data_IF_851134392901
#
_entry.id   IF_851134392901
#
_cell.length_a   1.000
_cell.length_b   1.000
_cell.length_c   1.000
_cell.angle_alpha   90.00
_cell.angle_beta   90.00
_cell.angle_gamma   90.00
#
_symmetry.space_group_name_H-M   'P 1'
#
loop_
_entity.id
_entity.type
_entity.pdbx_description
1 polymer ?
#
# COMPACT_ATOMS: atom_id res chain seq x y z
N UNK A 1 -9.53 2.82 27.13
CA UNK A 1 -9.63 4.36 25.91
C UNK A 1 -11.04 4.37 25.03
N UNK A 2 -10.76 5.60 25.16
CA UNK A 2 -12.13 6.02 24.47
C UNK A 2 -11.79 6.23 22.94
N UNK A 3 -11.59 5.37 21.83
CA UNK A 3 -11.37 5.36 20.31
C UNK A 3 -12.52 6.84 19.89
N UNK A 4 -12.12 7.60 19.45
CA UNK A 4 -12.53 8.54 18.42
C UNK A 4 -12.60 8.37 16.64
N UNK A 5 -13.95 7.67 16.28
CA UNK A 5 -13.72 7.77 14.73
C UNK A 5 -13.91 9.02 14.12
N UNK A 6 -12.98 9.17 12.91
CA UNK A 6 -12.99 10.22 12.19
C UNK A 6 -13.73 9.84 10.45
N UNK A 7 -14.56 11.28 10.21
CA UNK A 7 -14.84 11.17 9.24
C UNK A 7 -14.47 12.05 8.26
N UNK A 8 -14.22 11.82 6.62
CA UNK A 8 -13.72 13.07 6.36
C UNK A 8 -14.30 12.78 4.27
N UNK A 9 -14.40 14.10 3.50
CA UNK A 9 -14.71 14.36 2.23
C UNK A 9 -13.25 15.10 1.99
N UNK A 10 -12.59 14.40 0.69
CA UNK A 10 -11.70 15.04 1.08
C UNK A 10 -11.81 15.04 -1.02
N UNK A 11 -11.98 16.50 -1.67
CA UNK A 11 -12.05 16.24 -2.83
C UNK A 11 -11.25 17.16 -3.47
N UNK A 12 -9.80 16.34 -4.00
CA UNK A 12 -9.06 17.01 -4.49
C UNK A 12 -8.86 16.20 -6.42
N UNK A 13 -9.19 16.54 -7.95
CA UNK A 13 -8.82 15.54 -9.01
C UNK A 13 -7.46 16.22 -9.04
N UNK A 14 -6.33 15.39 -9.15
CA UNK A 14 -5.36 15.39 -9.92
C UNK A 14 -5.36 15.09 -11.46
N UNK A 15 -5.41 15.84 -12.57
CA UNK A 15 -5.35 15.48 -13.58
C UNK A 15 -3.61 15.01 -14.40
N UNK A 16 -4.38 13.85 -14.90
CA UNK A 16 -2.85 12.92 -15.73
C UNK A 16 -2.82 13.97 -17.16
N UNK A 17 -1.51 13.91 -17.54
CA UNK A 17 -1.00 14.74 -18.89
C UNK A 17 -0.49 13.43 -19.28
N UNK A 18 -1.30 13.25 -20.39
CA UNK A 18 0.13 12.39 -21.65
C UNK A 18 0.51 13.17 -22.12
N UNK A 19 1.96 12.67 -22.62
CA UNK A 19 2.61 13.10 -23.08
C UNK A 19 3.24 12.15 -24.29
N UNK A 20 2.90 11.67 -25.59
CA UNK A 20 2.87 10.95 -26.57
C UNK A 20 4.31 11.11 -27.51
N UNK A 21 4.93 9.87 -27.61
CA UNK A 21 5.71 9.70 -29.14
C UNK A 21 6.56 8.20 -29.22
N UNK A 22 5.36 7.65 -30.30
CA UNK A 22 5.93 7.46 -31.43
C UNK A 22 7.05 6.61 -32.22
N UNK A 23 7.22 4.76 -31.95
CA UNK A 23 7.81 3.99 -33.55
C UNK A 23 9.57 4.07 -33.33
N UNK A 24 9.75 3.22 -34.03
CA UNK A 24 9.71 1.72 -34.68
C UNK A 24 10.37 0.90 -35.10
N UNK A 25 10.40 -0.28 -35.14
CA UNK A 25 10.93 -1.90 -35.93
C UNK A 25 12.68 -2.01 -36.06
N UNK A 26 13.05 -2.96 -35.65
CA UNK A 26 13.09 -4.34 -36.35
C UNK A 26 14.23 -5.58 -35.68
N UNK A 27 13.25 -6.76 -36.02
CA UNK A 27 13.76 -8.30 -36.06
C UNK A 27 14.55 -8.80 -36.96
N UNK A 28 15.37 -9.66 -37.38
CA UNK A 28 15.16 -11.08 -37.16
C UNK A 28 15.89 -12.08 -36.38
N UNK A 29 14.81 -12.73 -35.82
CA UNK A 29 15.25 -14.86 -35.49
C UNK A 29 16.61 -14.84 -36.32
N UNK A 30 17.29 -16.38 -35.40
CA UNK A 30 17.16 -17.31 -34.44
C UNK A 30 18.45 -17.66 -34.05
N UNK A 31 18.94 -18.97 -33.61
CA UNK A 31 18.49 -20.57 -33.42
C UNK A 31 18.31 -20.76 -31.95
N UNK A 32 17.31 -21.87 -31.61
CA UNK A 32 17.22 -22.93 -30.58
C UNK A 32 17.98 -23.77 -30.20
N UNK A 33 18.39 -23.78 -28.44
CA UNK A 33 18.82 -24.85 -28.26
C UNK A 33 18.44 -25.26 -27.43
N UNK A 34 18.03 -26.71 -27.25
CA UNK A 34 17.21 -27.38 -26.07
C UNK A 34 18.46 -27.57 -24.84
N UNK A 35 17.72 -26.72 -23.87
CA UNK A 35 18.54 -27.06 -22.69
C UNK A 35 17.84 -27.77 -21.60
N UNK A 36 18.09 -28.66 -20.90
CA UNK A 36 17.56 -29.77 -20.16
C UNK A 36 16.93 -28.58 -18.58
N UNK A 37 15.65 -29.09 -17.96
CA UNK A 37 15.40 -28.56 -16.85
C UNK A 37 15.93 -29.05 -15.79
N UNK A 38 16.72 -28.39 -15.47
CA UNK A 38 17.51 -28.29 -14.19
C UNK A 38 16.35 -27.83 -13.07
N UNK A 39 15.42 -28.75 -12.39
CA UNK A 39 14.80 -28.63 -11.20
C UNK A 39 14.96 -28.07 -9.83
N UNK A 40 15.10 -26.18 -10.51
CA UNK A 40 15.81 -25.23 -8.88
C UNK A 40 14.65 -25.43 -7.92
N UNK A 41 15.25 -26.74 -6.83
CA UNK A 41 14.80 -26.37 -5.52
C UNK A 41 14.91 -25.12 -5.12
N UNK A 42 13.28 -24.72 -5.04
CA UNK A 42 13.09 -24.04 -4.34
C UNK A 42 13.05 -23.63 -2.78
N UNK A 43 14.48 -23.31 -2.33
CA UNK A 43 14.66 -22.86 -1.44
C UNK A 43 13.75 -22.06 -0.80
N UNK A 44 13.00 -22.40 0.32
CA UNK A 44 12.07 -21.65 1.27
C UNK A 44 12.91 -20.40 1.89
N UNK A 45 13.51 -19.65 1.98
CA UNK A 45 14.04 -18.51 2.58
C UNK A 45 13.13 -18.41 3.22
N UNK A 46 13.23 -18.27 5.00
CA UNK A 46 11.91 -17.77 5.96
C UNK A 46 11.51 -16.66 5.21
N UNK A 47 10.50 -16.23 5.45
CA UNK A 47 9.89 -14.94 4.90
C UNK A 47 9.96 -13.81 6.14
N UNK A 48 10.35 -13.20 6.22
CA UNK A 48 10.56 -12.02 6.98
C UNK A 48 8.52 -11.86 7.45
N UNK A 49 9.18 -11.52 9.00
CA UNK A 49 7.79 -11.45 9.87
C UNK A 49 7.13 -10.18 9.54
N UNK A 50 6.09 -9.64 9.03
CA UNK A 50 5.30 -8.61 8.95
C UNK A 50 4.06 -8.89 9.41
N UNK A 51 3.76 -7.73 10.85
CA UNK A 51 2.00 -7.62 11.13
C UNK A 51 1.22 -8.32 10.84
N UNK A 52 0.83 -7.92 9.46
CA UNK A 52 -0.17 -8.37 8.54
C UNK A 52 0.28 -9.32 7.59
N UNK A 53 1.09 -10.05 8.18
CA UNK A 53 1.61 -11.83 7.34
C UNK A 53 -0.18 -12.63 7.26
N UNK A 54 -0.54 -12.25 8.17
CA UNK A 54 -1.58 -13.91 8.46
C UNK A 54 -2.76 -12.55 7.53
N UNK A 55 -2.82 -11.60 7.07
CA UNK A 55 -3.52 -11.08 6.71
C UNK A 55 -3.59 -11.09 4.79
N UNK A 56 -2.48 -11.35 4.37
CA UNK A 56 -2.11 -11.65 3.24
C UNK A 56 -2.25 -12.57 2.65
N UNK A 57 -3.02 -13.25 1.27
CA UNK A 57 -2.78 -14.31 0.54
C UNK A 57 -2.90 -13.94 -0.80
N UNK A 58 -2.92 -15.06 -2.07
CA UNK A 58 -3.10 -15.41 -3.31
C UNK A 58 -4.56 -14.21 -3.47
N UNK A 59 -5.18 -14.22 -2.78
CA UNK A 59 -6.26 -13.86 -3.28
C UNK A 59 -6.47 -11.92 -2.91
N UNK A 60 -6.07 -11.33 -2.17
CA UNK A 60 -5.62 -10.26 -1.48
C UNK A 60 -4.83 -9.23 -2.63
N UNK A 61 -3.89 -9.88 -3.59
CA UNK A 61 -3.59 -9.26 -4.70
C UNK A 61 -3.78 -9.88 -6.46
N UNK A 62 -5.31 -10.11 -6.41
CA UNK A 62 -5.64 -10.99 -7.35
C UNK A 62 -5.07 -12.38 -7.78
N UNK A 63 -4.09 -12.63 -7.59
CA UNK A 63 -3.16 -13.86 -8.08
C UNK A 63 -1.70 -13.80 -7.53
N UNK A 64 -0.94 -14.88 -8.41
CA UNK A 64 0.43 -15.56 -7.72
C UNK A 64 1.41 -13.99 -7.63
N UNK A 65 1.36 -13.33 -8.92
CA UNK A 65 2.25 -11.79 -9.58
C UNK A 65 1.61 -10.90 -8.08
N UNK A 66 0.62 -10.84 -7.88
CA UNK A 66 0.32 -9.76 -7.15
C UNK A 66 0.44 -10.13 -5.55
N UNK A 67 0.32 -11.44 -5.21
CA UNK A 67 1.06 -11.92 -3.86
C UNK A 67 2.99 -11.66 -3.75
N UNK A 68 3.88 -11.81 -5.12
CA UNK A 68 5.16 -11.64 -5.01
C UNK A 68 5.23 -10.27 -5.11
N UNK A 69 4.30 -9.06 -5.15
CA UNK A 69 4.49 -8.06 -4.87
C UNK A 69 4.79 -7.55 -3.11
N UNK A 70 3.73 -8.86 -2.54
CA UNK A 70 3.95 -8.77 -1.25
C UNK A 70 5.33 -8.92 -0.57
N UNK A 71 5.61 -10.20 -1.09
CA UNK A 71 6.77 -10.75 -1.03
C UNK A 71 8.09 -9.61 -0.90
N UNK A 72 7.89 -8.88 -2.23
CA UNK A 72 9.34 -8.14 -2.37
C UNK A 72 9.12 -6.78 -1.60
N UNK A 73 7.72 -6.31 -1.27
CA UNK A 73 7.67 -5.38 -0.46
C UNK A 73 7.86 -5.33 1.16
N UNK A 74 7.60 -7.07 1.67
CA UNK A 74 8.39 -7.18 2.88
C UNK A 74 9.65 -6.84 2.91
N UNK A 75 10.38 -7.50 2.29
CA UNK A 75 11.81 -7.32 1.58
C UNK A 75 12.52 -6.36 2.04
N UNK A 76 11.65 -5.50 1.02
CA UNK A 76 12.20 -3.86 0.98
C UNK A 76 12.43 -3.09 2.10
N UNK A 77 10.93 -3.03 2.87
CA UNK A 77 10.50 -2.40 4.09
C UNK A 77 11.55 -2.95 5.38
N UNK A 78 12.08 -4.15 5.38
CA UNK A 78 12.89 -4.58 6.12
C UNK A 78 14.09 -4.13 6.46
N UNK A 79 14.67 -3.67 5.28
CA UNK A 79 16.33 -3.60 4.84
C UNK A 79 15.84 -1.74 5.19
N UNK A 80 15.01 -1.06 5.55
CA UNK A 80 15.36 0.46 5.58
C UNK A 80 14.31 0.92 6.65
N UNK A 81 14.97 2.18 7.31
CA UNK A 81 14.26 3.26 7.53
C UNK A 81 13.62 4.15 7.40
N UNK A 82 12.24 4.65 7.78
CA UNK A 82 11.37 5.33 7.79
C UNK A 82 11.74 6.40 8.82
N UNK A 83 11.83 7.89 7.63
CA UNK A 83 11.89 9.06 8.83
C UNK A 83 10.96 9.43 9.35
N UNK A 84 11.69 9.78 10.78
CA UNK A 84 10.50 10.03 11.78
C UNK A 84 10.42 11.23 11.75
N UNK A 85 8.80 11.78 12.00
CA UNK A 85 7.49 12.53 11.45
C UNK A 85 8.19 13.17 13.11
N UNK A 86 8.49 13.99 13.76
CA UNK A 86 8.69 14.71 14.81
C UNK A 86 7.49 15.85 15.13
N UNK A 87 7.08 15.53 16.21
CA UNK A 87 5.67 16.75 16.50
C UNK A 87 6.03 17.30 17.66
N UNK A 88 6.94 18.52 16.73
CA UNK A 88 7.14 19.95 17.57
C UNK A 88 6.45 20.94 17.98
N UNK A 89 5.52 20.67 19.31
CA UNK A 89 4.74 21.51 19.69
C UNK A 89 3.19 21.43 18.38
N UNK A 90 2.37 20.75 18.67
CA UNK A 90 0.70 20.41 18.71
C UNK A 90 0.66 20.41 17.10
N UNK A 91 1.36 21.14 16.41
CA UNK A 91 0.67 22.27 15.31
C UNK A 91 1.11 22.33 13.44
N UNK A 92 2.53 21.91 13.67
CA UNK A 92 3.36 21.58 12.77
C UNK A 92 4.14 20.42 12.99
N UNK A 93 3.94 19.23 12.06
CA UNK A 93 5.30 18.43 11.69
C UNK A 93 6.51 19.14 11.43
N UNK A 94 7.84 18.49 11.97
CA UNK A 94 9.07 19.43 12.03
C UNK A 94 9.79 18.03 10.72
N UNK A 95 9.65 18.76 9.93
CA UNK A 95 10.61 18.11 8.64
C UNK A 95 12.29 18.26 8.52
N UNK A 96 12.68 18.80 9.19
CA UNK A 96 13.94 19.61 9.21
C UNK A 96 15.44 18.75 9.32
N UNK A 97 14.74 17.46 10.01
CA UNK A 97 15.32 16.54 10.96
C UNK A 97 14.91 15.08 10.55
N UNK A 98 14.86 15.25 8.86
CA UNK A 98 14.84 13.70 8.18
C UNK A 98 15.51 12.76 8.51
N UNK A 99 15.59 11.56 8.50
CA UNK A 99 16.45 10.70 9.05
C UNK A 99 16.28 9.04 8.04
N UNK A 100 15.24 9.30 6.99
CA UNK A 100 14.46 7.69 6.70
C UNK A 100 15.77 7.25 5.18
N UNK A 101 15.99 6.17 5.53
CA UNK A 101 16.61 5.53 4.11
C UNK A 101 16.75 6.17 3.04
N UNK A 102 17.62 6.75 2.24
CA UNK A 102 17.69 7.66 1.26
C UNK A 102 16.73 7.04 0.12
N UNK A 103 16.54 8.15 -0.75
CA UNK A 103 16.07 7.11 -2.31
C UNK A 103 16.52 6.91 -3.14
N UNK A 104 18.06 6.40 -3.12
CA UNK A 104 19.09 6.11 -3.34
C UNK A 104 19.26 4.33 -3.54
N UNK A 105 19.38 4.35 -1.73
CA UNK A 105 19.34 3.19 -1.75
C UNK A 105 18.50 2.54 -1.54
N UNK A 106 16.79 2.97 -1.24
CA UNK A 106 15.87 2.17 -1.83
C UNK A 106 15.66 1.33 -3.13
N UNK A 107 16.39 2.54 -4.52
CA UNK A 107 16.00 1.97 -5.72
C UNK A 107 17.26 1.20 -5.25
N UNK A 108 18.55 1.05 -4.71
CA UNK A 108 19.30 -0.26 -4.91
C UNK A 108 18.47 -1.62 -4.45
N UNK A 109 17.31 -1.53 -3.30
CA UNK A 109 16.75 -2.57 -2.49
C UNK A 109 16.34 -3.31 -3.46
N UNK A 110 15.40 -2.24 -3.82
CA UNK A 110 14.27 -2.65 -5.23
C UNK A 110 14.98 -3.32 -6.54
N UNK A 111 16.22 -2.58 -6.74
CA UNK A 111 16.24 -3.40 -8.07
C UNK A 111 17.20 -4.92 -7.89
N UNK A 112 17.62 -4.73 -6.91
CA UNK A 112 18.14 -6.16 -6.17
C UNK A 112 16.91 -7.61 -5.93
N UNK A 113 15.64 -6.86 -5.52
CA UNK A 113 14.79 -7.84 -5.67
C UNK A 113 13.79 -8.27 -6.39
N UNK A 114 13.76 -7.12 -7.49
CA UNK A 114 13.00 -7.00 -8.86
C UNK A 114 13.95 -7.02 -9.87
N UNK A 115 14.11 -8.41 -10.36
CA UNK A 115 15.05 -9.04 -11.36
C UNK A 115 14.38 -9.07 -12.47
N UNK A 116 12.73 -7.98 -12.21
CA UNK A 116 11.79 -8.10 -13.29
C UNK A 116 12.11 -6.88 -14.11
N UNK A 117 12.42 -7.29 -15.65
CA UNK A 117 12.26 -6.18 -16.46
C UNK A 117 10.53 -5.41 -16.56
N UNK A 118 9.67 -6.44 -15.86
CA UNK A 118 8.27 -5.99 -16.31
C UNK A 118 7.53 -5.19 -15.32
N UNK A 119 8.54 -4.85 -14.40
CA UNK A 119 8.00 -3.97 -12.95
C UNK A 119 8.40 -2.59 -13.53
N UNK A 120 7.09 -1.51 -13.36
CA UNK A 120 7.12 -0.42 -14.18
C UNK A 120 7.17 0.40 -13.00
N UNK A 121 8.13 1.37 -13.02
CA UNK A 121 8.40 2.62 -12.23
C UNK A 121 7.95 3.64 -12.49
N UNK A 122 7.36 4.59 -11.60
CA UNK A 122 6.66 5.95 -11.78
C UNK A 122 7.19 7.04 -10.81
N UNK A 123 7.29 8.39 -11.41
CA UNK A 123 7.29 9.16 -10.47
C UNK A 123 6.72 10.60 -10.75
N UNK A 124 5.36 11.15 -9.38
CA UNK A 124 5.07 12.22 -9.16
C UNK A 124 5.89 12.98 -8.52
N UNK A 125 6.06 14.12 -8.96
CA UNK A 125 7.04 15.25 -8.16
C UNK A 125 5.68 15.69 -7.06
N UNK A 126 5.57 16.01 -6.08
CA UNK A 126 4.43 16.53 -5.11
C UNK A 126 4.79 18.08 -4.86
N UNK A 127 6.38 18.28 -4.54
CA UNK A 127 6.40 19.59 -4.41
C UNK A 127 8.00 19.60 -4.53
N UNK A 128 8.91 20.88 -4.29
CA UNK A 128 10.37 21.04 -5.13
C UNK A 128 10.86 19.71 -3.81
N UNK A 129 11.06 19.33 -2.91
CA UNK A 129 11.43 18.44 -2.16
C UNK A 129 10.76 17.05 -1.91
N UNK A 130 9.48 17.23 -1.80
CA UNK A 130 8.38 15.66 -2.21
C UNK A 130 8.38 14.72 -3.35
N UNK A 131 8.38 13.72 -3.30
CA UNK A 131 8.24 12.77 -4.07
C UNK A 131 7.65 11.36 -3.84
N UNK A 132 6.44 11.15 -4.93
CA UNK A 132 6.35 10.01 -4.93
C UNK A 132 6.85 8.76 -6.00
N UNK A 133 6.66 7.67 -5.66
CA UNK A 133 7.47 6.46 -6.31
C UNK A 133 6.55 5.54 -6.47
N UNK A 134 6.19 5.10 -7.51
CA UNK A 134 5.56 3.81 -7.51
C UNK A 134 6.32 2.61 -8.33
N UNK A 135 6.11 1.34 -7.74
CA UNK A 135 6.51 0.42 -8.78
C UNK A 135 5.46 -0.40 -8.65
N UNK A 136 5.01 -0.77 -9.96
CA UNK A 136 3.42 -1.23 -10.79
C UNK A 136 3.77 -2.80 -11.29
N UNK A 137 3.55 -3.50 -10.94
CA UNK A 137 3.36 -5.00 -10.83
C UNK A 137 2.12 -5.47 -12.41
N UNK A 138 2.77 -5.84 -12.98
CA UNK A 138 1.58 -5.91 -14.74
C UNK A 138 1.44 -7.26 -14.07
N UNK A 139 -0.49 -7.53 -14.38
CA UNK A 139 -0.83 -9.48 -14.43
C UNK A 139 0.35 -9.97 -15.46
N UNK A 140 0.39 -11.29 -15.13
CA UNK A 140 1.35 -12.35 -16.14
C UNK A 140 0.94 -12.27 -17.42
N UNK A 141 1.52 -12.45 -18.79
CA UNK A 141 1.08 -12.66 -20.03
C UNK A 141 -0.31 -13.34 -20.39
N UNK A 142 -0.44 -14.33 -19.38
CA UNK A 142 -1.11 -15.42 -19.56
C UNK A 142 -2.24 -15.22 -18.90
N UNK A 143 -2.48 -14.08 -17.81
CA UNK A 143 -3.23 -13.92 -16.74
C UNK A 143 -4.87 -13.02 -17.49
N UNK A 144 -5.83 -13.83 -16.62
CA UNK A 144 -7.46 -13.43 -17.03
C UNK A 144 -7.45 -11.86 -16.96
N UNK A 145 -6.65 -10.91 -16.26
CA UNK A 145 -6.99 -10.07 -15.98
C UNK A 145 -6.04 -8.59 -16.88
N UNK A 146 -4.78 -9.49 -17.77
CA UNK A 146 -4.65 -9.05 -18.98
C UNK A 146 -4.90 -7.67 -19.58
N UNK A 147 -6.25 -8.29 -20.17
CA UNK A 147 -6.92 -6.91 -20.52
C UNK A 147 -7.57 -6.04 -19.96
N UNK A 148 -7.84 -6.19 -18.51
CA UNK A 148 -8.88 -5.46 -17.87
C UNK A 148 -7.96 -4.74 -17.07
N UNK A 149 -6.58 -5.44 -16.59
CA UNK A 149 -5.46 -4.46 -15.70
C UNK A 149 -4.64 -4.27 -15.88
N UNK A 150 -4.15 -2.64 -15.53
CA UNK A 150 -2.68 -2.42 -16.28
C UNK A 150 -1.58 -3.01 -15.33
N UNK A 151 -1.98 -2.82 -14.37
CA UNK A 151 -1.08 -3.51 -12.84
C UNK A 151 -2.06 -4.24 -11.48
N UNK A 152 -1.56 -5.28 -11.00
CA UNK A 152 -2.34 -5.76 -9.98
C UNK A 152 -2.06 -5.12 -8.59
N UNK A 153 -0.75 -4.74 -8.30
CA UNK A 153 -0.52 -4.37 -7.61
C UNK A 153 0.47 -3.42 -7.39
N UNK A 154 0.74 -2.27 -6.39
CA UNK A 154 1.25 -1.02 -6.86
C UNK A 154 1.82 -1.17 -5.09
N UNK A 155 3.47 -0.92 -5.31
CA UNK A 155 4.20 -0.35 -4.39
C UNK A 155 4.90 1.15 -4.30
N UNK A 156 4.12 2.08 -3.04
CA UNK A 156 4.65 3.40 -3.23
C UNK A 156 5.03 3.46 -2.07
N UNK A 157 6.61 4.44 -1.99
CA UNK A 157 7.39 5.24 -1.40
C UNK A 157 7.46 6.33 -1.85
N UNK A 158 7.22 7.11 -0.54
CA UNK A 158 6.82 8.56 -0.42
C UNK A 158 8.03 9.40 0.26
N UNK A 159 9.04 10.04 -0.37
CA UNK A 159 10.16 11.09 0.03
C UNK A 159 9.51 12.35 0.43
N UNK A 160 10.54 12.66 1.37
CA UNK A 160 10.43 14.09 1.73
C UNK A 160 12.05 14.56 2.27
N UNK A 161 12.62 15.54 0.73
CA UNK A 161 14.24 15.49 1.62
C UNK A 161 14.80 14.64 1.01
N UNK A 162 14.51 13.55 -0.10
CA UNK A 162 14.80 12.55 -0.45
C UNK A 162 15.46 11.52 0.76
N UNK A 163 14.95 11.57 1.77
CA UNK A 163 14.37 10.28 2.95
C UNK A 163 12.98 9.89 2.87
N UNK A 164 13.04 8.40 3.08
CA UNK A 164 11.45 7.61 2.55
C UNK A 164 11.17 8.23 4.07
N UNK A 165 9.65 8.71 3.81
CA UNK A 165 8.41 9.38 4.81
C UNK A 165 7.42 8.05 4.92
N UNK A 166 7.21 7.17 4.14
CA UNK A 166 6.25 6.25 3.91
C UNK A 166 5.76 5.27 2.85
N UNK A 167 5.60 3.90 3.33
CA UNK A 167 5.17 3.21 2.40
C UNK A 167 3.84 3.00 2.61
N UNK A 168 3.74 1.91 1.26
CA UNK A 168 2.35 1.04 1.20
C UNK A 168 2.81 -0.05 -0.16
N UNK A 169 1.54 -0.75 0.18
CA UNK A 169 1.28 -2.26 -0.89
C UNK A 169 -0.39 -1.47 -1.39
N UNK A 170 -0.92 -1.58 -2.50
CA UNK A 170 -2.24 -1.96 -2.76
C UNK A 170 -2.24 -2.11 -4.08
N UNK A 171 -3.67 -2.79 -4.40
CA UNK A 171 -4.08 -2.96 -5.35
C UNK A 171 -4.26 -2.14 -6.54
N UNK A 172 -3.34 -2.86 -7.82
CA UNK A 172 -3.63 -1.98 -8.78
C UNK A 172 -5.03 -1.95 -9.78
N UNK A 173 -5.89 -3.27 -9.37
CA UNK A 173 -6.66 -3.59 -9.93
C UNK A 173 -7.49 -4.55 -8.74
N UNK A 174 -8.45 -3.99 -8.52
CA UNK A 174 -10.08 -4.59 -7.36
C UNK A 174 -11.20 -4.85 -8.13
N UNK A 175 -11.63 -5.67 -7.19
CA UNK A 175 -12.95 -6.48 -6.95
C UNK A 175 -13.17 -6.23 -5.47
N UNK A 176 -14.82 -5.89 -5.81
CA UNK A 176 -15.00 -5.89 -4.26
C UNK A 176 -16.38 -6.71 -3.89
N UNK A 177 -15.96 -7.80 -3.71
CA UNK A 177 -17.24 -8.79 -3.05
C UNK A 177 -17.77 -8.19 -2.39
N UNK A 178 -19.41 -8.22 -2.73
CA UNK A 178 -20.35 -7.47 -1.73
C UNK A 178 -21.04 -8.31 -0.91
N UNK A 179 -20.59 -9.49 -1.15
CA UNK A 179 -21.01 -10.85 -0.43
C UNK A 179 -20.79 -10.42 0.89
N UNK A 180 -20.79 -10.91 2.51
CA UNK A 180 -20.62 -10.89 3.47
C UNK A 180 -19.30 -9.69 4.32
N UNK A 181 -19.53 -8.40 3.28
CA UNK A 181 -18.78 -7.22 3.75
C UNK A 181 -18.82 -7.40 5.18
N UNK A 182 -18.12 -6.74 6.39
CA UNK A 182 -18.31 -6.35 7.80
C UNK A 182 -19.38 -5.45 7.52
N UNK A 183 -19.56 -4.91 8.81
CA UNK A 183 -20.65 -3.63 9.33
C UNK A 183 -19.70 -2.85 9.08
N UNK A 184 -19.49 -0.88 9.17
CA UNK A 184 -18.46 -0.21 9.78
C UNK A 184 -18.61 0.10 11.25
N UNK A 185 -20.11 -0.77 11.78
CA UNK A 185 -20.24 -0.96 13.11
C UNK A 185 -19.68 -2.11 14.28
N UNK A 186 -19.21 -3.30 13.49
CA UNK A 186 -18.88 -4.24 13.60
C UNK A 186 -17.04 -4.12 13.93
N UNK A 187 -16.57 -3.24 12.79
CA UNK A 187 -15.23 -2.88 12.68
C UNK A 187 -14.76 -2.10 13.80
N UNK A 188 -15.36 -1.19 13.99
CA UNK A 188 -15.40 0.06 14.88
C UNK A 188 -14.92 -0.84 16.56
N UNK A 189 -15.50 -2.03 16.62
CA UNK A 189 -15.39 -2.49 17.98
C UNK A 189 -13.82 -3.46 18.23
N UNK A 190 -13.38 -3.21 17.07
CA UNK A 190 -12.01 -4.28 17.21
C UNK A 190 -10.81 -3.79 17.82
N UNK A 191 -10.00 -4.21 18.37
CA UNK A 191 -8.91 -3.96 19.17
C UNK A 191 -7.47 -4.34 19.49
N UNK A 192 -7.55 -5.65 18.29
CA UNK A 192 -6.50 -6.29 17.35
C UNK A 192 -6.48 -7.06 15.88
N UNK A 193 -5.17 -6.82 15.80
CA UNK A 193 -5.00 -7.35 13.86
C UNK A 193 -5.41 -8.63 13.80
N UNK A 194 -5.66 -9.61 15.18
CA UNK A 194 -5.81 -11.14 14.92
C UNK A 194 -7.32 -10.89 14.75
N UNK A 195 -8.18 -10.02 15.71
CA UNK A 195 -9.62 -9.58 15.65
C UNK A 195 -9.99 -9.65 14.15
N UNK A 196 -9.20 -8.80 13.11
CA UNK A 196 -9.48 -8.35 11.76
C UNK A 196 -9.16 -9.24 10.83
N UNK A 197 -7.99 -10.47 10.89
CA UNK A 197 -7.63 -11.66 10.54
C UNK A 197 -9.01 -12.67 10.67
N UNK A 198 -9.62 -12.76 11.63
CA UNK A 198 -11.15 -13.86 12.07
C UNK A 198 -12.08 -13.14 10.75
N UNK A 199 -12.11 -11.73 10.68
CA UNK A 199 -13.23 -11.45 9.27
C UNK A 199 -13.18 -12.29 7.78
N UNK A 200 -11.83 -12.92 8.06
CA UNK A 200 -11.62 -12.96 6.72
C UNK A 200 -11.74 -12.35 5.36
N UNK A 201 -11.53 -11.14 5.98
CA UNK A 201 -12.05 -9.97 4.94
C UNK A 201 -10.79 -9.53 3.91
N UNK A 202 -10.81 -9.54 2.78
CA UNK A 202 -9.84 -9.19 1.89
C UNK A 202 -9.55 -7.71 2.15
N UNK A 203 -8.02 -7.42 2.76
CA UNK A 203 -7.03 -6.71 2.54
C UNK A 203 -6.73 -5.63 1.48
N UNK A 204 -6.97 -4.43 1.47
CA UNK A 204 -6.35 -3.60 0.00
C UNK A 204 -5.46 -2.65 0.39
N UNK A 205 -4.95 -2.18 1.35
CA UNK A 205 -3.83 -1.88 2.15
C UNK A 205 -2.97 -1.89 2.70
N UNK A 206 -1.60 -1.72 2.80
CA UNK A 206 -1.15 -2.02 4.12
C UNK A 206 -0.21 -0.66 3.91
N UNK A 207 -0.06 -0.09 4.86
CA UNK A 207 1.04 1.32 4.65
C UNK A 207 1.75 1.11 6.27
N UNK A 208 2.81 1.80 6.08
CA UNK A 208 3.65 2.27 7.45
C UNK A 208 4.18 3.64 7.85
N UNK A 209 3.56 4.46 8.19
CA UNK A 209 4.85 5.62 8.68
C UNK A 209 5.43 5.79 9.87
N UNK A 210 6.47 5.88 10.20
CA UNK A 210 6.89 6.63 11.47
C UNK A 210 7.07 7.95 12.28
N UNK A 211 5.94 7.54 13.57
CA UNK A 211 6.01 8.97 13.97
C UNK A 211 6.24 9.11 15.59
N UNK A 212 6.81 10.02 15.84
CA UNK A 212 7.94 10.16 16.66
C UNK A 212 8.53 8.41 17.07
N UNK A 213 8.51 8.15 17.93
CA UNK A 213 9.40 6.50 17.87
C UNK A 213 8.74 5.72 17.79
N UNK A 214 7.52 5.77 17.18
CA UNK A 214 6.71 4.22 17.30
C UNK A 214 6.48 4.32 15.26
N UNK A 215 6.87 3.31 14.73
CA UNK A 215 6.12 2.55 13.79
C UNK A 215 4.60 2.31 13.92
N UNK A 216 3.88 3.42 13.11
CA UNK A 216 2.24 2.74 12.84
C UNK A 216 2.20 2.48 11.46
N UNK A 217 1.92 0.86 11.98
CA UNK A 217 0.98 0.55 10.79
C UNK A 217 -0.24 0.46 10.21
N UNK A 218 -0.80 0.62 8.82
CA UNK A 218 -2.24 1.20 8.52
C UNK A 218 -2.85 -0.06 7.49
N UNK A 219 -3.58 -1.02 7.95
CA UNK A 219 -4.63 -1.62 7.11
C UNK A 219 -5.78 -1.09 6.55
N UNK A 220 -6.33 -1.44 5.41
CA UNK A 220 -7.86 -1.11 5.12
C UNK A 220 -8.44 -2.80 4.61
N UNK A 221 -9.27 -2.67 5.15
CA UNK A 221 -10.86 -3.20 4.34
C UNK A 221 -12.07 -2.94 4.05
N UNK A 222 -12.55 -3.38 2.72
CA UNK A 222 -13.79 -2.33 2.33
C UNK A 222 -14.64 -3.06 3.53
N UNK A 223 -15.70 -1.77 3.76
CA UNK A 223 -16.79 -2.49 4.74
C UNK A 223 -18.00 -2.04 4.78
N UNK A 224 -19.21 -2.50 4.50
CA UNK A 224 -20.81 -1.63 4.33
C UNK A 224 -20.90 -0.90 5.58
N UNK A 225 -21.35 0.69 5.48
CA UNK A 225 -22.10 1.18 5.98
C UNK A 225 -23.75 1.05 5.73
N UNK A 226 -24.58 1.39 6.57
CA UNK A 226 -25.78 1.41 6.37
C UNK A 226 -26.21 2.80 7.20
N UNK A 227 -26.71 3.66 6.20
CA UNK A 227 -26.94 5.33 6.76
C UNK A 227 -28.87 4.95 7.68
N UNK A 228 -29.24 5.86 8.48
CA UNK A 228 -30.21 6.36 8.59
C UNK A 228 -31.49 6.04 7.92
N UNK A 229 -31.39 6.54 6.42
CA UNK A 229 -31.92 6.41 5.59
C UNK A 229 -32.45 4.94 5.00
N UNK A 230 -31.59 3.96 5.64
CA UNK A 230 -31.17 2.52 4.70
C UNK A 230 -30.89 2.15 3.54
N UNK A 231 -29.61 3.05 3.42
CA UNK A 231 -29.09 3.17 2.00
C UNK A 231 -27.37 2.42 2.50
N UNK A 232 -27.14 1.80 1.76
CA UNK A 232 -26.13 0.84 1.68
C UNK A 232 -24.88 1.67 0.91
N UNK A 233 -23.63 2.26 1.82
CA UNK A 233 -22.63 2.63 1.14
C UNK A 233 -21.75 1.75 1.26
N UNK A 234 -20.70 1.70 0.31
CA UNK A 234 -19.33 1.17 0.56
C UNK A 234 -18.36 2.00 1.07
N UNK A 235 -17.64 1.78 1.83
CA UNK A 235 -16.26 2.40 2.67
C UNK A 235 -14.89 2.09 2.72
N UNK A 236 -14.22 2.26 2.51
CA UNK A 236 -12.81 1.96 2.96
C UNK A 236 -12.42 2.31 4.57
N UNK A 237 -12.44 0.96 5.25
CA UNK A 237 -12.17 1.24 6.46
C UNK A 237 -10.94 1.34 7.14
N UNK A 238 -10.49 1.80 7.73
CA UNK A 238 -8.65 1.95 8.06
C UNK A 238 -8.59 1.49 9.37
N UNK A 239 -7.72 0.73 9.93
CA UNK A 239 -7.08 0.71 11.33
C UNK A 239 -5.85 0.81 11.00
N UNK A 240 -5.22 1.45 12.33
CA UNK A 240 -3.88 2.35 12.42
C UNK A 240 -3.71 1.72 13.73
N UNK A 241 -2.34 0.82 13.97
CA UNK A 241 -2.03 -0.56 14.27
C UNK A 241 -0.64 0.14 15.16
N UNK A 242 -0.52 -0.17 16.58
CA UNK A 242 1.04 -0.23 16.58
C UNK A 242 1.15 -1.00 17.13
N UNK A 243 2.23 -2.26 16.76
CA UNK A 243 2.21 -3.40 16.37
C UNK A 243 0.56 -4.08 16.71
N UNK A 244 0.41 -5.43 17.16
CA UNK A 244 -1.54 -6.14 16.99
C UNK A 244 -1.98 -5.51 17.59
N UNK A 245 -2.13 -4.49 18.58
CA UNK A 245 -2.86 -3.48 19.11
C UNK A 245 -3.58 -2.43 18.00
N UNK A 246 -5.04 -2.11 17.32
CA UNK A 246 -5.22 -1.14 16.77
C UNK A 246 -5.61 0.07 18.19
N UNK A 247 -4.92 1.10 17.79
CA UNK A 247 -4.67 2.38 18.57
C UNK A 247 -6.05 3.51 17.88
N UNK A 248 -6.20 3.01 16.80
CA UNK A 248 -7.36 4.03 15.91
C UNK A 248 -8.08 3.37 14.70
N UNK A 249 -8.86 4.05 14.54
CA UNK A 249 -9.55 3.99 13.09
C UNK A 249 -9.81 5.14 12.21
N UNK A 250 -10.08 4.97 10.91
CA UNK A 250 -10.67 5.83 10.42
C UNK A 250 -11.68 5.30 8.72
N UNK A 251 -12.78 6.09 7.90
CA UNK A 251 -13.30 5.77 7.02
C UNK A 251 -13.40 6.84 6.13
N UNK A 252 -13.31 6.33 4.82
CA UNK A 252 -13.65 6.88 3.77
C UNK A 252 -14.74 6.64 3.00
N UNK A 253 -15.41 7.42 2.09
CA UNK A 253 -16.20 6.52 0.96
C UNK A 253 -14.91 5.78 -0.15
N UNK A 254 -15.39 4.39 -0.34
CA UNK A 254 -14.84 3.54 -1.30
C UNK A 254 -14.40 4.30 -2.61
N UNK A 255 -15.54 4.48 -3.29
CA UNK A 255 -15.10 5.57 -4.09
C UNK A 255 -14.19 6.90 -4.50
N UNK A 256 -14.19 7.54 -3.06
CA UNK A 256 -12.79 8.16 -2.99
C UNK A 256 -11.79 7.63 -3.66
N UNK A 257 -11.26 6.24 -2.44
CA UNK A 257 -9.98 5.89 -2.07
C UNK A 257 -10.15 5.27 -3.41
N UNK A 258 -10.59 4.83 -3.77
CA UNK A 258 -10.01 3.55 -4.94
C UNK A 258 -9.71 4.22 -6.41
N UNK A 259 -9.45 5.54 -6.36
CA UNK A 259 -8.36 6.39 -7.51
C UNK A 259 -7.36 6.27 -7.09
N UNK A 260 -7.01 6.27 -5.99
CA UNK A 260 -5.67 6.15 -5.55
C UNK A 260 -5.58 6.27 -3.86
N UNK A 261 -4.81 4.90 -3.86
CA UNK A 261 -5.14 4.34 -2.14
C UNK A 261 -4.14 5.03 -1.21
N UNK A 262 -2.58 4.89 -2.10
CA UNK A 262 -1.57 5.23 -1.86
C UNK A 262 -1.92 6.82 -1.16
N UNK A 263 -2.10 7.92 -1.98
CA UNK A 263 -2.28 9.58 -1.54
C UNK A 263 -3.60 9.37 -0.04
N UNK A 264 -4.81 8.87 -0.34
CA UNK A 264 -5.50 8.90 0.87
C UNK A 264 -5.06 8.12 2.22
N UNK A 265 -4.22 7.26 1.93
CA UNK A 265 -3.57 6.50 3.10
C UNK A 265 -2.25 7.76 3.83
N UNK A 266 -1.29 8.36 2.86
CA UNK A 266 -0.37 9.18 3.70
C UNK A 266 -1.68 10.66 4.08
N UNK A 267 -2.72 10.70 3.80
CA UNK A 267 -3.30 11.91 4.43
C UNK A 267 -4.05 11.29 5.03
N UNK A 268 -4.28 10.26 5.51
CA UNK A 268 -5.00 9.67 6.67
C UNK A 268 -3.81 9.90 8.13
N UNK A 269 -3.26 9.24 7.42
CA UNK A 269 -1.58 9.27 8.32
C UNK A 269 -1.77 10.77 9.19
N UNK A 270 -1.15 11.58 8.24
CA UNK A 270 -0.84 13.11 8.71
C UNK A 270 -2.31 13.76 9.73
N UNK A 271 -3.42 13.18 8.96
CA UNK A 271 -4.57 13.30 10.59
C UNK A 271 -4.68 12.60 11.35
N UNK A 272 -3.89 11.52 11.44
CA UNK A 272 -3.99 11.12 12.83
C UNK A 272 -2.72 11.59 14.36
N UNK A 273 -1.48 12.29 13.22
CA UNK A 273 -0.75 13.00 14.13
C UNK A 273 -1.48 13.43 15.43
N UNK A 274 -1.78 14.08 15.36
CA UNK A 274 -2.84 15.19 16.33
C UNK A 274 -3.23 14.41 17.38
N UNK A 275 -3.66 13.13 17.23
CA UNK A 275 -4.32 12.43 17.79
C UNK A 275 -4.09 11.19 18.64
N UNK A 276 -2.68 10.70 17.68
CA UNK A 276 -1.83 10.27 18.95
C UNK A 276 -1.31 10.91 19.90
N UNK A 277 -1.04 12.74 19.68
CA UNK A 277 -0.31 13.02 20.78
C UNK A 277 -1.51 13.02 22.29
N UNK A 278 -2.90 12.51 22.27
CA UNK A 278 -3.79 13.10 23.01
C UNK A 278 -3.65 11.46 23.12
N UNK A 279 -3.28 10.28 23.58
CA UNK A 279 -3.35 9.13 24.21
C UNK A 279 -2.57 8.90 24.91
#
# INVERSE_FOLDING_TARGET
>A
MNKKGIIFFSSLLLLAGCGDKNTTDSDPEEPVVEGTEEKTEIFETESPSHTYNDLVNETTFTEEYGLQAWEDYKKIIDDVDLGKINLINEDNPNFDELNGTSREEIQEEVESIVEREDVFQDEVEVSENEILTFYRYPPAEDSEYKETAQFLAELTFYYADNNLMFSSITPGYYSVEMDNLPTANDLMTLMTVSEIENLNSKVYTISEMQINDDKIQQVMIPAMNVNEEGSEELLAFYFFTRDENIIQYAYLPFSMVSQDFPTNSILLFYQLIPEIENL
#
